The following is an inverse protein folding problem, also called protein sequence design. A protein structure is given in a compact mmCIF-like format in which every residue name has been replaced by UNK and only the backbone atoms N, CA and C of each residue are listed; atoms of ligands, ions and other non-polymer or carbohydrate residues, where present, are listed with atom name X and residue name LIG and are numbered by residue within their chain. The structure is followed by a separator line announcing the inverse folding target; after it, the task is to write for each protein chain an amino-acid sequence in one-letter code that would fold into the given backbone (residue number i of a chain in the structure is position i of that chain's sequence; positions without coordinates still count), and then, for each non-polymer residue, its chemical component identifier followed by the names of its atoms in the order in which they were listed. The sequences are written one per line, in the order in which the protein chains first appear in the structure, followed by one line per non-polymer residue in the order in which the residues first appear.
data_IF_416161689032
#
_entry.id   IF_416161689032
#
_cell.length_a   1.000
_cell.length_b   1.000
_cell.length_c   1.000
_cell.angle_alpha   90.00
_cell.angle_beta   90.00
_cell.angle_gamma   90.00
#
_symmetry.space_group_name_H-M   'P 1'
#
loop_
_entity.id
_entity.type
_entity.pdbx_description
1 polymer ?
#
# COMPACT_ATOMS: atom_id res chain seq x y z
N UNK A 1 48.35 -81.07 -29.49
CA UNK A 1 49.26 -80.21 -30.48
C UNK A 1 49.22 -78.44 -29.97
N UNK A 2 50.00 -78.46 -28.67
CA UNK A 2 50.22 -76.96 -28.23
C UNK A 2 48.77 -76.24 -27.32
N UNK A 3 48.95 -76.37 -25.90
CA UNK A 3 49.28 -75.56 -24.89
C UNK A 3 49.62 -73.62 -25.49
N UNK A 4 48.80 -73.21 -24.59
CA UNK A 4 49.17 -71.85 -24.09
C UNK A 4 47.86 -71.29 -23.61
N UNK A 5 48.21 -70.55 -22.42
CA UNK A 5 47.63 -69.52 -21.67
C UNK A 5 47.77 -67.88 -22.23
N UNK A 6 46.39 -67.28 -21.50
CA UNK A 6 47.25 -65.87 -20.84
C UNK A 6 45.53 -64.77 -20.30
N UNK A 7 45.56 -64.64 -18.80
CA UNK A 7 45.01 -63.25 -18.62
C UNK A 7 43.51 -62.60 -18.55
N UNK A 8 42.74 -62.58 -17.95
CA UNK A 8 42.01 -61.46 -17.39
C UNK A 8 42.15 -60.28 -18.17
N UNK A 9 41.20 -59.60 -18.16
CA UNK A 9 40.56 -58.30 -17.62
C UNK A 9 39.35 -58.68 -17.31
N UNK A 10 38.53 -58.05 -15.88
CA UNK A 10 37.28 -57.98 -15.55
C UNK A 10 37.05 -56.54 -15.97
N UNK A 11 36.05 -56.30 -16.78
CA UNK A 11 35.52 -55.23 -17.40
C UNK A 11 33.69 -54.85 -16.60
N UNK A 12 34.43 -54.10 -15.19
CA UNK A 12 33.11 -53.58 -14.59
C UNK A 12 32.01 -53.02 -15.42
N UNK A 13 31.16 -53.40 -16.09
CA UNK A 13 30.40 -52.23 -16.78
C UNK A 13 29.71 -51.71 -15.34
N UNK A 14 29.60 -50.32 -15.41
CA UNK A 14 28.64 -49.34 -14.30
C UNK A 14 27.89 -49.04 -15.28
N UNK A 15 26.78 -49.50 -15.03
CA UNK A 15 25.40 -48.87 -15.51
C UNK A 15 24.93 -47.52 -14.41
N UNK A 16 25.34 -46.35 -15.90
CA UNK A 16 24.73 -45.15 -14.99
C UNK A 16 23.54 -44.95 -15.70
N UNK A 17 22.72 -45.05 -14.76
CA UNK A 17 21.25 -44.67 -14.50
C UNK A 17 21.33 -42.80 -14.69
N UNK A 18 20.77 -42.49 -15.88
CA UNK A 18 20.48 -41.23 -15.87
C UNK A 18 19.13 -41.12 -15.78
N UNK A 19 18.89 -40.50 -14.60
CA UNK A 19 17.86 -39.83 -14.21
C UNK A 19 17.32 -38.74 -14.66
N UNK A 20 16.31 -38.92 -15.23
CA UNK A 20 15.62 -37.75 -15.75
C UNK A 20 14.68 -37.23 -14.94
N UNK A 21 14.85 -35.74 -14.13
CA UNK A 21 14.88 -35.52 -13.27
C UNK A 21 13.21 -34.52 -14.07
N UNK A 22 11.69 -35.67 -13.97
CA UNK A 22 10.67 -34.66 -14.69
C UNK A 22 10.44 -33.90 -13.34
N UNK A 23 11.19 -32.05 -13.58
CA UNK A 23 10.12 -31.28 -12.61
C UNK A 23 9.11 -31.37 -13.00
N UNK A 24 7.66 -31.75 -12.26
CA UNK A 24 6.38 -30.77 -12.51
C UNK A 24 6.67 -30.17 -11.87
N UNK A 25 6.36 -28.70 -12.87
CA UNK A 25 6.40 -27.46 -12.95
C UNK A 25 5.11 -27.36 -12.43
N UNK A 26 4.66 -26.91 -11.05
CA UNK A 26 3.29 -26.97 -10.80
C UNK A 26 3.18 -25.41 -11.44
N UNK A 27 1.82 -24.81 -11.86
CA UNK A 27 1.75 -23.92 -12.38
C UNK A 27 1.50 -22.98 -10.60
N UNK A 28 2.07 -21.95 -10.87
CA UNK A 28 2.47 -20.68 -9.50
C UNK A 28 1.11 -20.51 -9.42
N UNK A 29 0.53 -20.62 -8.79
CA UNK A 29 -1.41 -19.70 -8.89
C UNK A 29 -0.80 -17.95 -8.63
N UNK A 30 -1.19 -17.31 -8.98
CA UNK A 30 -0.80 -16.06 -8.73
C UNK A 30 -1.16 -15.92 -6.99
N UNK A 31 -0.05 -15.50 -6.31
CA UNK A 31 0.03 -15.22 -4.77
C UNK A 31 -1.35 -14.00 -4.30
N UNK A 32 -2.13 -14.80 -4.02
CA UNK A 32 -3.51 -13.93 -3.92
C UNK A 32 -4.07 -13.79 -1.98
N UNK A 33 -3.72 -12.88 -1.72
CA UNK A 33 -4.50 -12.58 -0.14
C UNK A 33 -5.73 -12.96 -0.07
N UNK A 34 -6.24 -12.98 0.44
CA UNK A 34 -8.05 -13.05 1.26
C UNK A 34 -8.46 -12.14 1.68
N UNK A 35 -7.92 -10.96 1.84
CA UNK A 35 -7.89 -10.29 2.98
C UNK A 35 -9.23 -9.45 2.71
N UNK A 36 -9.59 -8.80 1.34
CA UNK A 36 -10.95 -8.45 1.11
C UNK A 36 -12.01 -9.22 1.75
N UNK A 37 -13.11 -8.48 2.73
CA UNK A 37 -14.31 -8.36 3.22
C UNK A 37 -14.95 -8.11 1.99
N UNK A 38 -15.73 -9.46 1.84
CA UNK A 38 -17.15 -9.84 0.52
C UNK A 38 -17.09 -9.05 -0.27
N UNK A 39 -16.74 -8.42 -1.71
CA UNK A 39 -16.27 -7.85 -2.62
C UNK A 39 -18.11 -7.22 -2.92
N UNK A 40 -19.11 -8.01 -2.59
CA UNK A 40 -20.18 -7.57 -2.92
C UNK A 40 -21.40 -6.71 -1.64
N UNK A 41 -20.48 -6.73 -0.71
CA UNK A 41 -20.89 -5.76 0.42
C UNK A 41 -21.40 -4.64 0.26
N UNK A 42 -20.42 -3.74 -0.79
CA UNK A 42 -21.07 -2.19 -0.88
C UNK A 42 -21.48 -2.05 -2.30
N UNK A 43 -22.60 -1.48 -2.82
CA UNK A 43 -23.25 -2.22 -3.89
C UNK A 43 -23.77 -0.53 -4.47
N UNK A 44 -22.97 0.56 -4.39
CA UNK A 44 -23.34 1.78 -5.14
C UNK A 44 -22.39 2.09 -5.73
N UNK A 45 -22.67 1.53 -7.22
CA UNK A 45 -21.60 2.12 -8.27
C UNK A 45 -20.97 3.25 -8.24
N UNK A 46 -19.66 3.70 -8.35
CA UNK A 46 -19.36 5.01 -8.67
C UNK A 46 -19.02 4.65 -10.35
N UNK A 47 -19.62 5.40 -11.03
CA UNK A 47 -19.46 5.72 -12.85
C UNK A 47 -17.95 5.90 -13.07
N UNK A 48 -17.36 4.80 -14.42
CA UNK A 48 -16.32 4.58 -14.66
C UNK A 48 -15.75 6.14 -15.05
N UNK A 49 -14.45 6.25 -14.35
CA UNK A 49 -13.58 7.50 -15.18
C UNK A 49 -12.74 7.53 -14.61
N UNK A 50 -11.47 8.23 -14.22
CA UNK A 50 -10.40 8.55 -14.54
C UNK A 50 -9.84 9.06 -13.43
N UNK A 51 -9.75 10.68 -12.85
CA UNK A 51 -9.89 11.32 -11.65
C UNK A 51 -10.48 11.87 -11.28
N UNK A 52 -11.72 11.71 -11.33
CA UNK A 52 -12.95 11.96 -10.29
C UNK A 52 -13.11 11.44 -9.27
N UNK A 53 -13.71 12.25 -8.08
CA UNK A 53 -14.28 11.94 -7.01
C UNK A 53 -16.07 12.10 -6.73
N UNK A 54 -16.53 11.42 -6.43
CA UNK A 54 -17.88 11.33 -6.16
C UNK A 54 -18.11 11.65 -4.52
N UNK A 55 -18.88 12.63 -4.14
CA UNK A 55 -19.00 13.21 -2.79
C UNK A 55 -19.67 14.82 -3.07
N UNK A 56 -19.74 15.15 -1.22
CA UNK A 56 -19.47 14.07 -0.51
C UNK A 56 -20.98 13.60 -0.24
N UNK A 57 -20.62 11.97 -0.64
CA UNK A 57 -21.45 10.67 0.30
C UNK A 57 -21.67 10.82 1.80
N UNK A 58 -22.47 10.66 2.53
CA UNK A 58 -22.83 10.22 3.87
C UNK A 58 -21.63 8.80 4.22
N UNK A 59 -21.48 8.86 5.24
CA UNK A 59 -20.87 7.65 5.80
C UNK A 59 -21.91 6.34 6.46
N UNK A 60 -22.73 7.29 7.19
CA UNK A 60 -23.95 6.94 7.87
C UNK A 60 -23.90 6.85 9.44
N UNK A 61 -22.43 7.39 10.16
CA UNK A 61 -22.06 7.89 11.51
C UNK A 61 -21.19 9.55 11.60
N UNK A 62 -21.23 9.02 12.87
CA UNK A 62 -20.11 9.96 13.02
C UNK A 62 -18.82 9.70 13.43
N UNK A 63 -17.47 10.19 12.41
CA UNK A 63 -16.35 10.06 13.22
C UNK A 63 -15.20 11.44 13.62
N UNK A 64 -14.74 10.82 14.55
CA UNK A 64 -13.65 12.32 14.98
C UNK A 64 -12.41 11.44 14.96
N UNK A 65 -11.82 12.41 13.73
CA UNK A 65 -10.49 12.31 13.02
C UNK A 65 -9.56 13.28 13.35
N UNK A 66 -8.86 13.35 14.08
CA UNK A 66 -7.89 14.27 14.91
C UNK A 66 -8.32 15.50 15.40
N UNK A 67 -9.75 15.52 15.67
CA UNK A 67 -10.37 16.31 16.78
C UNK A 67 -11.27 16.79 15.83
N UNK A 68 -11.38 16.52 14.26
CA UNK A 68 -12.73 17.29 13.01
C UNK A 68 -13.82 16.08 13.83
N UNK A 69 -14.55 16.39 13.66
CA UNK A 69 -16.08 15.29 13.44
C UNK A 69 -16.45 15.46 11.88
N UNK A 70 -16.46 14.29 11.65
CA UNK A 70 -17.15 13.68 10.13
C UNK A 70 -18.44 13.16 10.35
N UNK A 71 -18.64 12.86 8.90
CA UNK A 71 -19.92 12.24 8.94
C UNK A 71 -20.43 11.95 7.11
N UNK A 72 -19.14 12.27 6.67
CA UNK A 72 -19.21 12.64 4.96
C UNK A 72 -17.98 12.40 4.36
N UNK A 73 -17.33 11.88 3.01
CA UNK A 73 -16.19 12.16 2.53
C UNK A 73 -16.36 11.93 1.23
N UNK A 74 -15.37 12.29 0.45
CA UNK A 74 -15.68 11.86 -1.49
C UNK A 74 -14.60 10.60 -1.63
N UNK A 75 -15.21 9.66 -2.31
CA UNK A 75 -14.84 8.75 -2.79
C UNK A 75 -13.89 8.49 -4.11
N UNK A 76 -12.78 8.70 -4.07
CA UNK A 76 -11.99 9.30 -5.48
C UNK A 76 -11.44 7.37 -6.39
N UNK A 77 -11.34 7.81 -7.42
CA UNK A 77 -11.22 6.57 -8.24
C UNK A 77 -9.74 6.11 -8.00
N UNK A 78 -8.79 7.10 -8.02
CA UNK A 78 -7.49 6.53 -7.79
C UNK A 78 -7.17 6.66 -6.45
N UNK A 79 -8.06 5.55 -5.52
CA UNK A 79 -7.73 4.63 -4.54
C UNK A 79 -7.63 5.58 -3.07
N UNK A 80 -8.36 6.42 -2.83
CA UNK A 80 -8.43 6.93 -1.85
C UNK A 80 -9.86 7.79 -1.83
N UNK A 81 -10.01 7.96 -0.25
CA UNK A 81 -11.24 8.42 0.24
C UNK A 81 -10.55 9.88 1.01
N UNK A 82 -11.24 11.47 0.75
CA UNK A 82 -11.22 12.42 1.48
C UNK A 82 -12.13 13.41 2.26
N UNK A 83 -11.72 14.44 3.23
CA UNK A 83 -12.80 14.44 4.04
C UNK A 83 -13.38 16.03 3.59
N UNK A 84 -12.51 17.07 3.24
CA UNK A 84 -12.95 18.01 2.60
C UNK A 84 -13.31 18.66 1.63
N UNK A 85 -12.92 17.88 0.39
CA UNK A 85 -13.04 18.21 -1.17
C UNK A 85 -13.03 17.02 -2.12
N UNK A 86 -13.06 16.84 -3.08
CA UNK A 86 -12.24 16.13 -4.49
C UNK A 86 -11.21 16.27 -4.22
N UNK A 87 -10.25 14.98 -4.85
CA UNK A 87 -8.85 15.36 -5.50
C UNK A 87 -8.64 14.96 -6.81
N UNK A 88 -8.67 15.81 -7.50
CA UNK A 88 -8.20 15.37 -9.03
C UNK A 88 -6.64 15.27 -9.38
N UNK A 89 -5.81 14.61 -9.01
CA UNK A 89 -4.83 14.65 -9.19
C UNK A 89 -4.06 13.09 -9.10
N UNK A 90 -3.73 12.81 -10.35
CA UNK A 90 -3.03 11.26 -10.17
C UNK A 90 -2.20 10.93 -9.95
N UNK A 91 -1.03 11.44 -9.92
CA UNK A 91 0.61 11.16 -9.29
C UNK A 91 0.05 11.41 -7.96
N UNK A 92 0.66 10.42 -7.04
CA UNK A 92 0.55 10.62 -6.08
C UNK A 92 1.74 11.02 -5.20
N UNK A 93 1.86 12.06 -4.27
CA UNK A 93 2.27 12.74 -3.69
C UNK A 93 2.98 11.94 -2.55
N UNK A 94 4.02 11.69 -1.45
CA UNK A 94 3.61 11.89 -0.22
C UNK A 94 3.01 12.06 0.51
N UNK A 95 2.34 11.02 1.51
CA UNK A 95 0.96 11.09 2.13
C UNK A 95 2.20 12.42 3.46
N UNK A 96 2.62 12.77 3.65
CA UNK A 96 3.44 13.96 4.55
C UNK A 96 3.48 14.69 4.24
N UNK A 97 2.99 15.21 2.83
CA UNK A 97 3.01 16.90 2.39
C UNK A 97 1.53 17.64 2.34
N UNK A 98 0.58 16.78 2.46
CA UNK A 98 -0.96 17.27 2.30
C UNK A 98 -1.43 18.33 2.78
N UNK A 99 -2.50 18.82 2.86
CA UNK A 99 -3.02 19.87 3.51
C UNK A 99 -4.78 19.35 3.56
N UNK A 100 -5.06 18.19 3.46
CA UNK A 100 -5.86 17.47 3.62
C UNK A 100 -6.31 15.88 3.97
N UNK A 101 -6.85 16.04 5.08
CA UNK A 101 -7.23 14.66 5.83
C UNK A 101 -7.37 13.68 4.77
N UNK A 102 -7.24 12.48 4.99
CA UNK A 102 -7.08 11.47 3.31
C UNK A 102 -7.01 9.91 4.36
N UNK A 103 -7.43 9.26 4.13
CA UNK A 103 -7.02 7.20 4.02
C UNK A 103 -6.81 7.34 2.36
N UNK A 104 -5.62 6.56 2.34
CA UNK A 104 -5.35 6.09 1.08
C UNK A 104 -4.67 4.52 1.06
N UNK A 105 -5.75 4.10 0.99
CA UNK A 105 -5.15 2.07 0.64
C UNK A 105 -4.50 2.32 -0.30
N UNK A 106 -4.76 2.45 -1.65
CA UNK A 106 -3.75 2.87 -2.83
C UNK A 106 -3.96 3.84 -3.94
N UNK A 107 -3.37 4.91 -3.21
CA UNK A 107 -3.01 6.20 -4.01
C UNK A 107 -2.16 5.99 -5.69
N UNK A 108 -2.67 5.89 -6.70
CA UNK A 108 -2.05 5.58 -8.34
C UNK A 108 -3.29 6.35 -8.74
N UNK A 109 -3.01 5.81 -10.22
CA UNK A 109 -3.62 6.31 -11.20
C UNK A 109 -4.25 5.30 -11.56
N UNK A 110 -5.77 5.12 -10.81
CA UNK A 110 -6.52 3.72 -11.18
C UNK A 110 -7.32 4.73 -12.56
N UNK A 111 -7.66 3.54 -13.84
CA UNK A 111 -8.50 3.95 -14.48
C UNK A 111 -9.94 2.77 -14.86
N UNK A 112 -11.38 3.37 -14.60
CA UNK A 112 -12.46 2.69 -14.92
C UNK A 112 -13.20 3.01 -15.49
N UNK A 113 -12.85 3.50 -16.93
CA UNK A 113 -13.17 4.00 -18.03
C UNK A 113 -13.34 2.46 -18.88
N UNK A 114 -12.43 1.34 -18.45
CA UNK A 114 -12.24 0.29 -18.88
C UNK A 114 -12.80 -0.75 -17.78
N UNK A 115 -13.04 -2.20 -18.01
CA UNK A 115 -12.70 -3.12 -16.91
C UNK A 115 -13.60 -2.80 -15.92
N UNK A 116 -13.82 -2.97 -14.52
CA UNK A 116 -14.02 -2.92 -13.34
C UNK A 116 -14.64 -1.75 -12.99
N UNK A 117 -15.44 -1.29 -12.21
CA UNK A 117 -15.54 -0.10 -11.38
C UNK A 117 -15.60 -0.47 -9.89
N UNK A 118 -15.83 0.71 -9.27
CA UNK A 118 -15.63 1.28 -8.07
C UNK A 118 -17.09 0.73 -7.34
N UNK A 119 -17.21 0.43 -6.26
CA UNK A 119 -18.53 0.80 -5.29
C UNK A 119 -18.20 0.68 -3.83
N UNK A 120 -19.20 1.47 -3.91
CA UNK A 120 -19.02 2.12 -2.07
C UNK A 120 -20.34 1.78 -1.89
N UNK A 121 -20.10 2.07 0.02
CA UNK A 121 -21.54 2.36 0.49
C UNK A 121 -21.36 1.89 1.93
N UNK A 122 -22.67 2.30 2.51
CA UNK A 122 -22.89 1.76 3.99
C UNK A 122 -23.07 0.35 4.25
N UNK A 123 -23.22 -0.45 4.75
CA UNK A 123 -23.51 -1.83 5.74
C UNK A 123 -23.40 -1.82 6.63
N UNK A 124 -23.69 -3.12 7.42
CA UNK A 124 -23.07 -3.52 8.53
C UNK A 124 -22.06 -4.81 8.29
N UNK A 125 -21.40 -4.89 9.46
CA UNK A 125 -20.13 -5.82 9.48
C UNK A 125 -19.61 -6.44 10.87
N UNK A 126 -19.44 -7.54 11.07
CA UNK A 126 -19.51 -8.27 12.73
C UNK A 126 -20.47 -7.13 13.29
N UNK A 127 -21.78 -6.72 13.31
CA UNK A 127 -22.79 -5.84 14.55
C UNK A 127 -22.18 -4.56 13.86
N UNK A 128 -21.19 -4.28 13.80
CA UNK A 128 -21.33 -2.52 13.72
C UNK A 128 -21.57 -2.02 12.28
N UNK A 129 -21.64 -0.92 12.26
CA UNK A 129 -22.18 0.12 10.90
C UNK A 129 -20.66 0.33 10.75
N UNK A 130 -20.90 -0.03 9.03
CA UNK A 130 -19.93 0.14 7.82
C UNK A 130 -19.57 1.09 7.16
N UNK A 131 -19.16 1.78 6.52
CA UNK A 131 -18.62 2.69 4.82
C UNK A 131 -17.67 2.35 4.50
N UNK A 132 -17.91 1.35 3.45
CA UNK A 132 -16.62 0.97 2.55
C UNK A 132 -16.68 1.61 0.97
N UNK A 133 -14.82 1.23 0.37
CA UNK A 133 -14.98 1.19 -0.90
C UNK A 133 -14.54 -0.04 -1.39
N UNK A 134 -14.64 -0.30 -2.52
CA UNK A 134 -14.09 -1.66 -3.04
C UNK A 134 -13.48 -0.94 -4.08
N UNK A 135 -12.15 -1.19 -4.66
CA UNK A 135 -11.56 -1.18 -6.22
C UNK A 135 -10.75 -2.86 -6.00
N UNK A 136 -11.96 -3.29 -6.92
CA UNK A 136 -11.80 -4.38 -7.19
C UNK A 136 -12.09 -5.12 -8.51
N UNK A 137 -10.30 -5.64 -9.11
CA UNK A 137 -9.96 -5.71 -10.45
C UNK A 137 -9.89 -4.62 -11.17
N UNK A 138 -9.37 -3.31 -10.57
CA UNK A 138 -9.59 -2.27 -11.34
C UNK A 138 -8.24 -2.22 -12.02
N UNK A 139 -8.16 -1.29 -12.83
CA UNK A 139 -6.94 -1.40 -13.93
C UNK A 139 -6.57 -0.08 -13.38
N UNK A 140 -5.35 0.47 -14.26
CA UNK A 140 -4.80 1.52 -14.66
C UNK A 140 -4.54 2.27 -15.88
N UNK A 141 -4.49 3.81 -15.75
CA UNK A 141 -4.42 4.68 -16.70
C UNK A 141 -3.32 4.46 -18.22
N UNK A 142 -3.43 4.05 -18.88
CA UNK A 142 -4.51 4.44 -20.26
C UNK A 142 -5.87 2.79 -20.46
N UNK A 143 -6.90 2.88 -20.10
CA UNK A 143 -7.75 2.04 -19.96
C UNK A 143 -7.22 0.26 -20.09
N UNK A 144 -5.84 0.33 -19.58
CA UNK A 144 -5.46 -1.38 -19.43
C UNK A 144 -6.05 -2.35 -18.40
N UNK A 145 -6.40 -3.15 -18.74
CA UNK A 145 -7.27 -4.33 -18.07
C UNK A 145 -6.42 -5.68 -17.84
N UNK A 146 -5.05 -5.35 -18.80
CA UNK A 146 -4.04 -6.66 -17.92
C UNK A 146 -3.32 -7.49 -17.22
N UNK A 147 -3.06 -6.17 -16.34
CA UNK A 147 -2.82 -6.04 -14.77
C UNK A 147 -4.10 -5.48 -13.71
N UNK A 148 -4.33 -5.90 -12.96
CA UNK A 148 -5.32 -5.72 -12.06
C UNK A 148 -5.36 -5.48 -10.54
N UNK A 149 -5.58 -4.86 -10.02
CA UNK A 149 -5.23 -4.35 -8.44
C UNK A 149 -7.03 -4.74 -7.95
N UNK A 150 -6.87 -5.24 -6.79
CA UNK A 150 -7.70 -5.41 -5.92
C UNK A 150 -7.67 -5.29 -4.32
N UNK A 151 -8.37 -4.05 -3.59
CA UNK A 151 -7.98 -3.35 -2.66
C UNK A 151 -9.62 -2.36 -2.16
N UNK A 152 -9.55 -2.42 -0.53
CA UNK A 152 -10.68 -1.98 0.10
C UNK A 152 -10.02 -1.14 0.87
N UNK A 153 -10.99 -0.24 1.44
CA UNK A 153 -11.49 0.45 2.45
C UNK A 153 -12.37 -0.15 3.50
N UNK A 154 -12.59 -0.03 4.83
CA UNK A 154 -13.98 -0.40 5.51
C UNK A 154 -13.69 0.86 6.99
N UNK A 155 -14.62 1.14 7.08
CA UNK A 155 -14.24 2.26 8.32
C UNK A 155 -15.43 1.95 9.13
N UNK A 156 -15.57 1.49 10.33
CA UNK A 156 -16.18 0.66 11.01
C UNK A 156 -16.36 1.74 12.71
N UNK A 157 -17.83 2.02 12.88
CA UNK A 157 -18.08 2.78 13.82
C UNK A 157 -17.77 1.86 15.55
N UNK A 158 -17.02 2.72 15.73
CA UNK A 158 -16.80 1.89 17.43
C UNK A 158 -17.84 3.06 18.30
N UNK A 159 -18.76 3.36 17.74
CA UNK A 159 -19.18 4.20 19.16
C UNK A 159 -19.85 3.53 20.48
N UNK A 160 -19.60 1.75 20.62
CA UNK A 160 -19.59 0.60 22.09
C UNK A 160 -18.32 1.53 22.25
N UNK A 161 -17.24 1.98 22.21
CA UNK A 161 -16.57 2.62 23.20
C UNK A 161 -16.10 3.91 23.33
N UNK A 162 -16.68 4.71 22.51
CA UNK A 162 -16.79 5.95 23.13
C UNK A 162 -17.34 6.69 21.44
N UNK A 163 -17.92 7.61 21.51
CA UNK A 163 -18.85 8.53 20.93
C UNK A 163 -17.21 9.39 20.02
N UNK A 164 -17.81 9.00 18.44
CA UNK A 164 -16.69 9.43 17.32
C UNK A 164 -15.67 8.44 17.28
N UNK A 165 -15.58 7.25 17.95
CA UNK A 165 -14.04 6.27 17.85
C UNK A 165 -14.82 5.76 16.99
N UNK A 166 -13.92 5.15 16.06
CA UNK A 166 -14.01 3.93 14.75
C UNK A 166 -12.65 3.37 14.50
N UNK A 167 -12.64 2.05 13.41
CA UNK A 167 -11.56 1.60 13.25
C UNK A 167 -11.31 1.77 11.63
N UNK A 168 -10.56 1.58 10.99
CA UNK A 168 -10.41 1.25 9.71
C UNK A 168 -9.71 0.60 9.06
N UNK A 169 -10.29 -0.35 8.04
CA UNK A 169 -8.85 -1.44 7.60
C UNK A 169 -8.55 -1.22 6.05
N UNK A 170 -7.28 -1.36 5.64
CA UNK A 170 -7.14 -1.82 4.21
C UNK A 170 -7.03 -2.83 3.71
N UNK A 171 -7.83 -3.71 3.33
CA UNK A 171 -7.24 -4.72 2.64
C UNK A 171 -6.94 -5.16 1.24
N UNK A 172 -6.42 -5.97 1.04
CA UNK A 172 -5.36 -6.26 -0.42
C UNK A 172 -5.23 -7.82 -0.53
N UNK A 173 -6.01 -7.91 -1.76
CA UNK A 173 -5.81 -9.13 -2.15
C UNK A 173 -5.16 -9.25 -3.70
N UNK A 174 -4.82 -8.17 -4.10
CA UNK A 174 -3.96 -8.46 -5.20
C UNK A 174 -3.75 -6.92 -5.85
N UNK A 175 -2.22 -6.79 -6.21
CA UNK A 175 -1.50 -5.76 -6.69
C UNK A 175 -0.33 -6.06 -7.61
N UNK A 176 -0.99 -5.88 -8.59
CA UNK A 176 0.15 -6.27 -9.46
C UNK A 176 0.30 -5.04 -10.92
N UNK A 177 -0.08 -4.02 -10.35
CA UNK A 177 0.27 -2.45 -10.93
C UNK A 177 0.69 -1.65 -9.56
N UNK A 178 1.33 -0.46 -9.79
CA UNK A 178 1.63 0.66 -9.25
C UNK A 178 1.53 1.91 -9.60
N UNK A 179 1.68 1.89 -11.25
CA UNK A 179 1.31 3.35 -11.87
C UNK A 179 0.59 3.40 -13.24
N UNK A 180 0.23 4.88 -13.50
CA UNK A 180 -0.51 4.71 -15.10
C UNK A 180 0.74 4.47 -15.80
N UNK A 181 0.04 5.09 -17.51
CA UNK A 181 0.62 5.49 -18.98
C UNK A 181 1.26 6.81 -18.67
N UNK A 182 1.49 7.47 -17.20
CA UNK A 182 1.41 8.82 -17.21
C UNK A 182 2.83 9.03 -16.27
N UNK A 183 3.49 10.45 -16.23
CA UNK A 183 4.07 10.79 -15.69
C UNK A 183 5.52 9.40 -15.55
N UNK A 184 5.70 9.85 -17.08
CA UNK A 184 6.84 8.31 -17.14
C UNK A 184 6.76 6.64 -16.85
N UNK A 185 5.17 6.50 -16.21
CA UNK A 185 5.17 5.22 -16.19
C UNK A 185 4.77 4.35 -17.66
N UNK A 186 4.58 3.37 -17.75
CA UNK A 186 4.41 2.49 -18.22
C UNK A 186 4.19 1.00 -18.47
N UNK A 187 3.16 0.47 -18.42
CA UNK A 187 2.55 -1.21 -18.29
C UNK A 187 2.92 -1.24 -16.98
N UNK A 188 2.33 -0.47 -15.99
CA UNK A 188 1.69 -0.26 -14.77
C UNK A 188 3.08 -0.28 -14.04
N UNK A 189 3.99 -0.14 -14.80
CA UNK A 189 5.63 0.36 -13.73
C UNK A 189 5.77 1.37 -14.15
N UNK A 190 6.81 1.87 -13.42
CA UNK A 190 7.66 3.24 -13.69
C UNK A 190 7.31 4.50 -13.01
N UNK A 191 7.99 5.60 -13.24
CA UNK A 191 7.34 6.71 -12.87
C UNK A 191 7.62 6.90 -11.59
N UNK A 192 6.22 7.57 -10.70
CA UNK A 192 6.23 7.92 -9.90
C UNK A 192 4.98 6.04 -9.50
N UNK A 193 5.39 5.94 -8.90
CA UNK A 193 4.77 4.49 -8.06
C UNK A 193 3.91 4.61 -6.92
N UNK A 194 2.28 3.96 -6.67
CA UNK A 194 1.30 4.22 -6.05
C UNK A 194 2.54 4.47 -4.19
N UNK A 195 1.26 5.15 -3.21
CA UNK A 195 1.52 5.38 -2.09
C UNK A 195 -0.20 5.12 -1.27
N UNK A 196 0.69 4.46 -0.06
CA UNK A 196 -0.41 3.62 0.73
C UNK A 196 -0.25 4.17 2.19
N UNK A 197 -1.39 4.47 2.74
CA UNK A 197 -1.42 5.12 4.16
C UNK A 197 -2.97 5.95 4.38
N UNK A 198 -2.52 7.22 5.93
CA UNK A 198 -3.45 8.13 5.89
C UNK A 198 -2.76 9.28 6.60
N UNK A 199 -3.09 10.66 6.11
CA UNK A 199 -2.85 11.80 6.77
C UNK A 199 -3.88 12.62 7.53
N UNK A 200 -3.66 13.41 8.62
CA UNK A 200 -4.66 14.52 9.13
C UNK A 200 -4.67 15.51 8.48
N UNK A 201 -3.83 15.84 7.14
CA UNK A 201 -3.98 16.95 6.34
C UNK A 201 -3.57 18.22 7.39
N UNK A 202 -2.74 17.76 8.33
CA UNK A 202 -1.77 19.11 9.42
C UNK A 202 -0.65 18.49 9.78
N UNK A 203 -0.10 17.61 9.03
CA UNK A 203 1.67 16.67 9.69
C UNK A 203 1.59 15.78 10.42
N UNK A 204 0.41 14.94 10.41
CA UNK A 204 0.26 13.72 10.93
C UNK A 204 -0.25 12.72 10.30
N UNK A 205 0.48 11.64 9.99
CA UNK A 205 0.81 11.25 8.90
C UNK A 205 0.96 9.62 9.29
N UNK A 206 0.63 8.58 8.67
CA UNK A 206 1.22 6.98 8.45
C UNK A 206 1.76 6.92 6.84
N UNK A 207 2.39 6.12 6.78
CA UNK A 207 2.83 5.59 5.15
C UNK A 207 3.25 4.60 5.36
N UNK A 208 3.15 3.77 4.11
CA UNK A 208 3.34 2.09 4.41
C UNK A 208 5.04 2.07 4.02
N UNK A 209 5.88 1.51 4.33
CA UNK A 209 7.01 1.37 4.13
C UNK A 209 7.01 1.31 2.60
N UNK A 210 7.83 1.14 1.63
CA UNK A 210 7.81 1.08 0.38
C UNK A 210 6.78 2.20 -0.55
N UNK A 211 5.95 3.30 0.06
CA UNK A 211 5.38 3.61 -0.66
C UNK A 211 6.21 4.83 -1.31
N UNK A 212 6.26 5.29 -2.52
CA UNK A 212 6.67 5.70 -3.87
C UNK A 212 7.89 5.26 -4.34
N UNK A 213 8.44 3.68 -3.84
CA UNK A 213 9.44 2.77 -3.98
C UNK A 213 8.88 1.66 -5.13
N UNK A 214 9.47 2.35 -6.59
CA UNK A 214 9.15 0.86 -7.27
C UNK A 214 9.43 -0.27 -7.06
N UNK A 215 8.50 -1.17 -7.26
CA UNK A 215 8.31 -2.53 -6.65
C UNK A 215 8.00 -2.80 -5.40
N UNK A 216 8.21 -2.17 -4.73
CA UNK A 216 7.85 -2.62 -3.30
C UNK A 216 6.08 -2.79 -2.58
N UNK A 217 5.46 -2.13 -3.04
CA UNK A 217 4.07 -2.57 -2.42
C UNK A 217 3.35 -3.78 -3.66
N UNK A 218 3.93 -3.90 -4.64
CA UNK A 218 3.55 -4.67 -5.71
C UNK A 218 3.62 -6.23 -4.83
N UNK A 219 2.51 -7.28 -5.51
CA UNK A 219 2.94 -8.66 -5.30
C UNK A 219 4.20 -9.24 -5.51
N UNK A 220 4.84 -9.98 -4.82
CA UNK A 220 6.59 -10.03 -4.40
C UNK A 220 7.34 -9.50 -4.31
N UNK A 221 6.72 -8.07 -3.73
CA UNK A 221 7.64 -6.63 -3.44
C UNK A 221 8.71 -7.38 -2.28
N UNK A 222 9.40 -6.55 -1.26
CA UNK A 222 10.20 -6.06 -0.49
C UNK A 222 9.07 -5.70 0.81
N UNK A 223 8.09 -4.84 0.11
CA UNK A 223 7.00 -4.44 1.22
C UNK A 223 5.40 -4.90 1.11
N UNK A 224 5.32 -6.20 -0.15
CA UNK A 224 4.32 -6.39 -0.87
C UNK A 224 2.93 -6.01 0.48
N UNK A 225 2.07 -5.89 -0.15
CA UNK A 225 0.54 -4.94 0.62
C UNK A 225 -0.02 -6.26 0.93
N UNK A 226 -0.02 -7.52 -0.28
CA UNK A 226 -0.54 -9.15 -0.19
C UNK A 226 -0.16 -9.69 1.03
N UNK A 227 1.23 -9.86 1.16
CA UNK A 227 2.27 -10.81 1.84
C UNK A 227 2.62 -10.17 3.47
N UNK A 228 1.77 -8.98 3.92
CA UNK A 228 1.97 -8.74 5.15
C UNK A 228 0.88 -8.37 5.85
N UNK A 229 0.76 -7.76 7.16
CA UNK A 229 -0.60 -7.55 8.15
C UNK A 229 -0.06 -6.59 8.71
N UNK A 230 -1.08 -5.54 9.61
CA UNK A 230 -0.88 -4.74 10.52
C UNK A 230 -2.03 -4.98 11.66
N UNK A 231 -1.68 -5.11 12.59
CA UNK A 231 -2.93 -5.43 14.22
C UNK A 231 -3.86 -6.76 13.56
N UNK A 232 -3.57 -7.56 12.35
CA UNK A 232 -4.37 -8.78 11.93
C UNK A 232 -3.97 -9.96 11.40
N UNK A 233 -4.20 -11.00 12.27
CA UNK A 233 -3.38 -12.46 11.86
C UNK A 233 -4.00 -12.90 10.22
N UNK A 234 -4.54 -12.19 9.50
CA UNK A 234 -5.07 -12.44 7.82
C UNK A 234 -3.58 -11.37 7.05
N UNK A 235 -3.10 -12.29 6.32
CA UNK A 235 -1.73 -11.16 5.14
C UNK A 235 -2.71 -10.50 4.35
N UNK A 236 -2.42 -9.44 3.87
CA UNK A 236 -2.96 -8.14 3.47
C UNK A 236 -4.13 -7.55 3.72
N UNK A 237 -4.43 -7.23 5.39
CA UNK A 237 -5.50 -6.81 6.34
C UNK A 237 -4.56 -5.96 7.23
N UNK A 238 -4.75 -4.59 6.92
CA UNK A 238 -4.28 -3.59 8.06
C UNK A 238 -5.07 -2.62 8.58
N UNK A 239 -4.88 -3.14 10.01
CA UNK A 239 -6.22 -2.63 11.02
C UNK A 239 -5.72 -1.51 11.60
N UNK A 240 -6.52 0.09 11.90
CA UNK A 240 -6.04 0.65 12.64
C UNK A 240 -6.67 1.61 13.27
N UNK A 241 -6.90 1.33 14.89
CA UNK A 241 -7.79 1.63 15.84
C UNK A 241 -8.01 3.57 16.21
N UNK A 242 -8.94 4.28 16.09
CA UNK A 242 -9.23 5.48 16.17
C UNK A 242 -9.96 5.50 17.42
N UNK A 243 -8.85 6.11 18.64
CA UNK A 243 -9.62 6.40 19.89
C UNK A 243 -9.42 8.12 20.00
N UNK A 244 -10.35 8.71 20.66
CA UNK A 244 -10.11 9.74 20.74
C UNK A 244 -10.18 10.97 20.02
N UNK A 245 -10.05 10.45 18.42
CA UNK A 245 -9.53 10.71 17.69
C UNK A 245 -8.24 10.58 16.95
N UNK A 246 -7.53 9.80 17.58
CA UNK A 246 -5.96 9.32 17.89
C UNK A 246 -5.67 8.15 17.19
N UNK A 247 -4.83 8.10 16.51
CA UNK A 247 -4.72 6.22 15.25
C UNK A 247 -3.70 5.83 16.35
N UNK A 248 -3.78 4.71 16.67
CA UNK A 248 -3.49 3.64 17.80
C UNK A 248 -3.02 2.48 16.82
N UNK A 249 -1.54 1.93 17.63
CA UNK A 249 -0.51 3.47 18.32
C UNK A 249 -0.30 4.47 17.70
N UNK A 250 -0.07 6.03 18.04
CA UNK A 250 0.37 6.77 17.49
C UNK A 250 1.47 6.93 16.20
N UNK A 251 1.44 7.20 15.57
CA UNK A 251 2.24 7.22 13.94
C UNK A 251 3.61 7.62 14.30
N UNK A 252 4.26 6.88 14.19
CA UNK A 252 6.51 6.94 14.77
C UNK A 252 6.30 8.79 14.26
N UNK A 253 6.71 9.58 14.99
CA UNK A 253 7.49 10.87 14.70
C UNK A 253 7.91 10.68 13.31
N UNK A 254 8.13 12.17 12.35
CA UNK A 254 8.35 11.86 11.52
C UNK A 254 10.02 12.09 11.71
N UNK A 255 10.76 11.32 10.46
CA UNK A 255 12.05 10.79 10.57
C UNK A 255 12.60 12.16 10.91
N UNK A 256 13.34 12.68 11.97
CA UNK A 256 14.33 13.86 12.71
C UNK A 256 14.93 14.19 10.96
N UNK A 257 14.42 15.43 11.08
CA UNK A 257 15.78 15.84 9.81
C UNK A 257 16.75 16.03 10.57
N UNK A 258 17.85 15.34 10.56
CA UNK A 258 19.20 14.89 10.13
C UNK A 258 19.48 16.21 11.07
N UNK A 259 20.13 16.80 12.49
CA UNK A 259 20.29 18.08 12.92
C UNK A 259 21.56 18.67 12.16
N UNK A 260 21.32 19.24 10.80
CA UNK A 260 22.57 19.57 10.33
C UNK A 260 23.89 19.68 11.12
N UNK A 261 25.11 18.65 10.22
CA UNK A 261 26.19 19.01 10.82
C UNK A 261 27.11 20.89 11.12
N UNK A 262 26.51 21.74 10.56
CA UNK A 262 26.44 22.91 11.36
C UNK A 262 26.27 23.46 12.25
N UNK A 263 26.01 22.62 13.36
CA UNK A 263 26.17 23.14 14.97
C UNK A 263 28.16 22.79 14.71
N UNK A 264 27.94 21.76 14.23
CA UNK A 264 29.64 21.19 15.01
C UNK A 264 30.13 21.78 13.58
N UNK A 265 30.02 22.64 12.55
CA UNK A 265 30.63 23.33 11.84
C UNK A 265 30.65 25.10 13.34
N UNK A 266 29.51 25.21 13.27
CA UNK A 266 29.76 26.71 14.47
C UNK A 266 30.28 26.41 15.36
N UNK A 267 30.66 25.13 16.04
CA UNK A 267 31.46 24.73 17.19
C UNK A 267 32.83 24.86 16.82
N UNK A 268 33.15 24.36 15.67
CA UNK A 268 34.55 24.27 15.05
C UNK A 268 35.01 25.96 14.59
N UNK A 269 34.02 26.86 13.83
CA UNK A 269 34.31 27.86 13.57
C UNK A 269 34.76 29.00 14.85
N UNK A 270 33.83 28.70 15.65
CA UNK A 270 34.04 29.43 17.30
C UNK A 270 35.58 29.80 17.84
N UNK A 271 35.99 27.85 17.93
CA UNK A 271 37.40 27.83 18.64
C UNK A 271 38.45 28.15 17.54
N UNK A 272 38.28 28.10 15.88
CA UNK A 272 39.30 28.41 15.22
C UNK A 272 39.33 30.12 15.31
N UNK A 273 38.36 30.62 15.52
CA UNK A 273 38.65 32.16 16.07
C UNK A 273 39.02 32.69 16.88
N UNK A 274 38.84 31.79 18.01
CA UNK A 274 39.12 31.98 19.44
C UNK A 274 41.01 31.73 19.48
N UNK A 275 41.46 30.75 18.40
CA UNK A 275 42.73 30.46 18.24
C UNK A 275 43.70 31.46 17.53
N UNK A 276 42.83 31.77 16.54
CA UNK A 276 43.56 32.73 15.60
C UNK A 276 44.09 34.21 16.78
N UNK A 277 42.97 34.46 17.59
CA UNK A 277 43.14 35.74 18.41
C UNK A 277 44.35 35.72 19.43
N UNK A 278 44.74 34.52 20.31
CA UNK A 278 45.79 33.99 21.11
C UNK A 278 47.00 34.00 20.58
N UNK A 279 47.34 33.69 18.87
CA UNK A 279 48.73 33.66 18.71
C UNK A 279 49.22 35.21 17.57
N UNK A 280 48.43 36.54 18.03
CA UNK A 280 48.79 37.58 17.78
C UNK A 280 49.33 38.31 19.01
N UNK A 281 49.74 37.47 19.82
CA UNK A 281 50.34 38.89 21.19
C UNK A 281 51.45 38.09 21.02
#
# INVERSE_FOLDING_TARGET
MKVISILKVLRNAALTALAVSVFVVAPISPVQAAAVRDAGLFTTAFPGNDDGSVGPVGIGFNLNFFGNNWNQLYVNNNGNVTFTSPLGTYTPWGIDGGTMAMLAPFFADVDTRAGNLVYYGSNTLGGHNVFGVNWIDVGYFAYHTNLLNSFQLIITERSDIAAGDFDFEFNYDKIQWETGDASSGTGGFGGTPATAGWTNGSGTYYAFPGSLTSGALVNGGANALISNSLNSGVNGRYIFNVRNGIVEPPPPPPPGVPEPATMLLLGLGLMGLAGYRRMKK
#
